data_IF_088954596826
#
_entry.id   IF_088954596826
#
_cell.length_a   1.000
_cell.length_b   1.000
_cell.length_c   1.000
_cell.angle_alpha   90.00
_cell.angle_beta   90.00
_cell.angle_gamma   90.00
#
_symmetry.space_group_name_H-M   'P 1'
#
loop_
_entity.id
_entity.type
_entity.pdbx_description
1 polymer ?
#
# COMPACT_ATOMS: atom_id res chain seq x y z
N UNK A 1 8.08 13.26 -17.77
CA UNK A 1 6.58 12.95 -17.65
C UNK A 1 7.65 12.94 -15.56
N UNK A 2 6.55 12.14 -15.02
CA UNK A 2 7.27 11.84 -13.91
C UNK A 2 7.91 10.63 -13.57
N UNK A 3 9.42 10.52 -13.35
CA UNK A 3 10.11 9.03 -13.61
C UNK A 3 9.69 8.02 -12.27
N UNK A 4 9.31 7.04 -12.89
CA UNK A 4 8.94 5.75 -12.12
C UNK A 4 9.53 4.29 -12.45
N UNK A 5 9.33 3.44 -11.28
CA UNK A 5 9.86 2.02 -11.68
C UNK A 5 9.16 1.10 -10.76
N UNK A 6 8.76 0.15 -10.89
CA UNK A 6 8.44 -1.20 -10.22
C UNK A 6 9.69 -2.12 -10.40
N UNK A 7 9.78 -2.30 -8.77
CA UNK A 7 10.81 -3.26 -7.99
C UNK A 7 9.90 -4.45 -7.85
N UNK A 8 10.10 -5.71 -8.01
CA UNK A 8 9.77 -6.68 -7.06
C UNK A 8 10.57 -7.94 -7.35
N UNK A 9 10.38 -8.98 -6.74
CA UNK A 9 11.60 -10.42 -6.96
C UNK A 9 12.04 -10.74 -8.46
N UNK A 10 11.18 -10.28 -10.19
CA UNK A 10 11.52 -10.62 -10.79
C UNK A 10 12.27 -9.10 -11.27
N UNK A 11 11.82 -8.30 -11.10
CA UNK A 11 12.77 -6.73 -12.09
C UNK A 11 14.04 -6.62 -11.51
N UNK A 12 14.13 -6.81 -9.92
CA UNK A 12 14.96 -6.60 -8.93
C UNK A 12 16.66 -6.75 -9.72
N UNK A 13 17.06 -6.33 -10.53
CA UNK A 13 18.63 -6.99 -10.92
C UNK A 13 19.72 -6.02 -10.56
N UNK A 14 21.02 -6.24 -10.89
CA UNK A 14 21.93 -5.64 -10.73
C UNK A 14 22.28 -4.45 -11.31
N UNK A 15 21.82 -3.98 -12.72
CA UNK A 15 21.40 -3.03 -13.84
C UNK A 15 20.09 -2.18 -12.79
N UNK A 16 19.30 -2.28 -12.50
CA UNK A 16 18.03 -1.43 -11.66
C UNK A 16 18.66 -0.99 -10.63
N UNK A 17 19.41 -2.08 -9.61
CA UNK A 17 19.84 -1.50 -8.61
C UNK A 17 21.13 -0.62 -8.79
N UNK A 18 21.87 -0.04 -9.88
CA UNK A 18 22.30 0.58 -9.96
C UNK A 18 21.71 1.86 -10.59
N UNK A 19 20.56 1.75 -11.21
CA UNK A 19 19.82 3.62 -11.69
C UNK A 19 18.89 3.59 -10.27
N UNK A 20 18.72 3.01 -9.08
CA UNK A 20 18.51 3.20 -7.84
C UNK A 20 19.24 3.80 -7.42
N UNK A 21 20.88 3.61 -7.14
CA UNK A 21 21.76 4.21 -6.52
C UNK A 21 21.91 5.40 -6.88
N UNK A 22 21.94 5.44 -7.90
CA UNK A 22 22.03 6.81 -9.08
C UNK A 22 20.81 7.92 -9.63
N UNK A 23 19.73 7.85 -8.30
CA UNK A 23 19.26 8.00 -7.96
C UNK A 23 17.70 8.93 -9.06
N UNK A 24 17.17 7.57 -10.05
CA UNK A 24 17.17 7.85 -11.96
C UNK A 24 15.51 8.33 -11.05
N UNK A 25 15.12 7.94 -10.54
CA UNK A 25 13.65 7.41 -10.18
C UNK A 25 13.20 8.78 -9.14
N UNK A 26 12.06 9.16 -9.42
CA UNK A 26 11.03 9.98 -8.45
C UNK A 26 10.12 9.06 -7.43
N UNK A 27 9.45 7.88 -8.13
CA UNK A 27 9.27 6.83 -7.52
C UNK A 27 9.13 5.80 -7.53
N UNK A 28 9.07 4.83 -6.65
CA UNK A 28 9.42 3.39 -6.68
C UNK A 28 8.05 2.71 -6.02
N UNK A 29 7.88 1.67 -6.77
CA UNK A 29 6.68 1.24 -6.71
C UNK A 29 7.03 -0.59 -6.23
N UNK A 30 7.19 -0.78 -5.24
CA UNK A 30 8.05 -1.57 -4.83
C UNK A 30 6.88 -3.04 -3.70
N UNK A 31 7.57 -4.30 -3.91
CA UNK A 31 6.68 -5.13 -3.07
C UNK A 31 6.80 -5.52 -1.99
N UNK A 32 5.76 -6.01 -0.76
CA UNK A 32 5.92 -5.99 0.15
C UNK A 32 7.11 -7.24 0.21
N UNK A 33 7.01 -7.85 -0.50
CA UNK A 33 8.18 -9.32 0.01
C UNK A 33 9.98 -9.28 -0.44
N UNK A 34 9.67 -7.90 -1.28
CA UNK A 34 11.38 -7.56 -1.72
C UNK A 34 11.56 -6.12 -0.68
N UNK A 35 11.02 -5.56 -0.66
CA UNK A 35 10.90 -4.66 0.38
C UNK A 35 11.30 -5.03 1.77
N UNK A 36 11.05 -5.88 1.93
CA UNK A 36 11.19 -6.75 3.83
C UNK A 36 12.14 -7.49 3.73
N UNK A 37 12.04 -8.41 2.55
CA UNK A 37 13.01 -9.82 2.66
C UNK A 37 14.45 -9.81 2.06
N UNK A 38 14.92 -8.87 0.68
CA UNK A 38 15.72 -8.52 0.07
C UNK A 38 16.96 -8.13 0.97
N UNK A 39 17.99 -8.82 1.41
CA UNK A 39 18.69 -7.60 2.13
C UNK A 39 19.56 -6.58 1.08
N UNK A 40 20.20 -6.65 0.34
CA UNK A 40 20.67 -5.80 -1.30
C UNK A 40 19.72 -4.35 -1.09
N UNK A 41 18.29 -4.96 -1.54
CA UNK A 41 17.39 -3.78 -1.66
C UNK A 41 16.91 -2.81 0.36
N UNK A 42 17.38 -3.68 0.89
CA UNK A 42 17.39 -3.18 2.19
C UNK A 42 18.58 -2.49 2.56
N UNK A 43 19.68 -2.88 2.23
CA UNK A 43 21.42 -2.25 2.15
C UNK A 43 21.12 -0.72 1.56
N UNK A 44 20.44 -0.51 0.38
CA UNK A 44 20.15 0.38 -0.53
C UNK A 44 19.45 1.57 0.17
N UNK A 45 17.76 1.21 0.32
CA UNK A 45 16.91 1.75 1.36
C UNK A 45 17.83 2.24 2.82
N UNK A 46 18.51 1.78 3.41
CA UNK A 46 19.12 2.06 4.39
C UNK A 46 20.57 2.77 4.17
N UNK A 47 20.81 3.37 2.95
CA UNK A 47 22.45 3.99 2.71
C UNK A 47 22.14 5.14 2.36
N UNK A 48 22.84 6.25 3.19
CA UNK A 48 22.79 7.92 4.01
C UNK A 48 22.41 8.59 2.74
N UNK A 49 22.77 8.08 1.33
CA UNK A 49 22.63 9.06 0.12
C UNK A 49 21.36 8.78 -0.51
N UNK A 50 20.28 7.73 -0.64
CA UNK A 50 19.36 7.35 -0.41
C UNK A 50 18.35 7.92 0.56
N UNK A 51 18.50 7.88 1.50
CA UNK A 51 17.91 8.27 2.46
C UNK A 51 17.45 9.92 2.90
N UNK A 52 18.72 10.43 2.24
CA UNK A 52 18.39 11.97 2.25
C UNK A 52 17.67 12.25 1.26
N UNK A 53 17.23 11.50 0.61
CA UNK A 53 16.44 11.72 -1.14
C UNK A 53 14.70 11.13 -1.02
N UNK A 54 14.58 10.94 0.26
CA UNK A 54 13.46 10.08 0.29
C UNK A 54 12.53 11.00 0.99
N UNK A 55 11.60 11.62 0.76
CA UNK A 55 10.39 12.44 1.05
C UNK A 55 9.10 11.72 1.57
N UNK A 56 8.88 10.33 1.68
CA UNK A 56 7.82 9.79 2.20
C UNK A 56 7.79 8.13 1.67
N UNK A 57 7.30 7.41 2.70
CA UNK A 57 7.05 6.14 2.57
C UNK A 57 4.94 6.12 2.52
N UNK A 58 4.61 5.31 0.93
CA UNK A 58 3.50 4.97 1.50
C UNK A 58 3.16 3.14 1.34
N UNK A 59 2.45 3.13 2.10
CA UNK A 59 1.55 1.43 2.38
C UNK A 59 0.15 1.72 2.05
N UNK A 60 0.64 1.15 0.46
CA UNK A 60 -0.93 1.17 -0.09
C UNK A 60 -1.70 -0.31 0.28
N UNK A 61 -2.61 -0.35 0.32
CA UNK A 61 -3.80 -1.43 1.01
C UNK A 61 -3.67 -2.08 2.39
N UNK A 62 -3.06 -1.14 2.83
CA UNK A 62 -2.49 -0.78 4.45
C UNK A 62 -3.28 -2.19 5.64
N UNK A 63 -4.75 -2.73 5.32
CA UNK A 63 -5.64 -3.45 5.67
C UNK A 63 -4.83 -4.99 5.91
N UNK A 64 -4.38 -5.42 4.30
CA UNK A 64 -3.66 -6.30 4.23
C UNK A 64 -2.46 -6.86 6.26
N UNK A 65 -2.08 -5.63 6.89
CA UNK A 65 -1.55 -5.79 7.76
C UNK A 65 -2.55 -6.69 8.72
N UNK A 66 -3.87 -6.44 8.92
CA UNK A 66 -4.39 -6.90 9.90
C UNK A 66 -5.31 -8.26 9.17
N UNK A 67 -5.71 -7.95 8.06
CA UNK A 67 -6.73 -8.91 7.34
C UNK A 67 -6.06 -10.10 6.93
N UNK A 68 -5.03 -10.42 6.24
CA UNK A 68 -4.07 -11.05 5.58
C UNK A 68 -2.85 -11.22 5.75
N UNK A 69 -2.20 -10.89 7.10
CA UNK A 69 -1.19 -11.26 7.76
C UNK A 69 -0.86 -12.62 8.07
N UNK A 70 -2.16 -13.66 7.91
CA UNK A 70 -2.12 -15.32 8.56
C UNK A 70 -2.14 -15.82 7.06
N UNK A 71 -2.82 -15.56 5.95
CA UNK A 71 -2.93 -16.30 4.78
C UNK A 71 -2.83 -16.27 3.77
N UNK A 72 -2.93 -14.88 3.07
CA UNK A 72 -3.19 -14.39 1.58
C UNK A 72 -1.95 -13.53 1.87
N UNK A 73 -0.87 -12.80 2.49
CA UNK A 73 0.41 -12.26 2.26
C UNK A 73 0.91 -12.40 3.64
N UNK A 74 1.69 -13.59 3.89
CA UNK A 74 2.13 -13.56 5.39
C UNK A 74 3.08 -12.39 5.57
N UNK A 75 4.19 -11.76 4.32
CA UNK A 75 5.24 -10.94 4.70
C UNK A 75 4.26 -9.81 5.20
N UNK A 76 3.47 -9.09 5.23
CA UNK A 76 2.68 -7.96 6.09
C UNK A 76 2.76 -7.81 7.43
N UNK A 77 2.90 -9.03 7.84
CA UNK A 77 3.25 -9.55 9.36
C UNK A 77 4.51 -9.01 10.05
N UNK A 78 5.78 -8.67 9.33
CA UNK A 78 6.73 -8.56 9.36
C UNK A 78 7.14 -7.36 8.60
N UNK A 79 5.62 -6.16 8.21
CA UNK A 79 6.13 -5.32 8.51
C UNK A 79 6.58 -3.79 9.11
N UNK A 80 6.27 -4.34 10.71
CA UNK A 80 7.27 -3.67 11.99
C UNK A 80 8.55 -3.23 10.86
N UNK A 81 9.11 -4.44 10.22
CA UNK A 81 10.64 -4.22 9.69
C UNK A 81 10.19 -2.84 9.19
N UNK A 82 9.53 -2.34 8.12
CA UNK A 82 9.15 -1.13 7.97
C UNK A 82 10.06 -0.26 8.38
N UNK A 83 9.66 -0.03 9.67
CA UNK A 83 9.98 1.38 9.74
C UNK A 83 11.64 1.07 10.22
N UNK A 84 12.34 0.36 10.01
CA UNK A 84 13.80 0.32 10.40
C UNK A 84 14.72 0.92 9.04
N UNK A 85 14.06 0.60 7.97
CA UNK A 85 14.12 1.50 6.91
C UNK A 85 14.08 2.84 6.62
N UNK A 86 12.81 3.28 7.36
CA UNK A 86 12.15 4.94 6.77
C UNK A 86 13.45 5.68 7.84
N UNK A 87 13.69 7.02 7.44
CA UNK A 87 14.91 7.70 8.61
C UNK A 87 13.65 8.54 9.39
N UNK A 88 14.39 9.27 10.40
CA UNK A 88 13.65 9.70 11.79
C UNK A 88 13.31 11.08 10.94
N UNK A 89 11.77 11.28 10.86
CA UNK A 89 11.20 12.66 10.50
C UNK A 89 10.68 12.47 9.11
N UNK A 90 10.81 11.31 8.32
CA UNK A 90 10.04 10.61 7.32
C UNK A 90 8.86 10.73 7.48
N UNK A 91 7.51 11.29 6.65
CA UNK A 91 6.58 10.55 6.78
C UNK A 91 5.92 9.04 6.47
N UNK A 92 5.33 8.75 7.28
CA UNK A 92 4.57 7.22 6.55
C UNK A 92 2.97 8.05 6.24
N UNK A 93 2.72 7.41 5.31
CA UNK A 93 1.24 7.19 4.49
C UNK A 93 0.81 6.07 4.55
N UNK A 94 -0.35 5.57 5.49
CA UNK A 94 -0.52 3.73 5.07
C UNK A 94 -2.42 4.58 4.55
N UNK A 95 -2.62 4.14 3.20
CA UNK A 95 -3.67 4.08 2.10
C UNK A 95 -4.54 2.40 2.59
N UNK A 96 -6.38 3.35 2.39
CA UNK A 96 -6.72 1.60 2.29
C UNK A 96 -8.16 2.26 2.09
N UNK A 97 -9.14 1.30 1.37
CA UNK A 97 -10.77 1.91 1.60
C UNK A 97 -10.94 1.21 2.29
N UNK A 98 -10.92 -0.13 2.44
CA UNK A 98 -11.34 -0.62 4.18
C UNK A 98 -10.30 -0.43 5.24
N UNK A 99 -10.83 0.28 6.43
CA UNK A 99 -10.27 0.72 7.66
C UNK A 99 -10.49 0.62 8.62
N UNK A 100 -11.27 -0.23 8.82
CA UNK A 100 -12.47 -0.49 10.00
C UNK A 100 -11.47 0.14 11.53
N UNK A 101 -12.08 0.45 12.54
CA UNK A 101 -11.06 0.59 13.80
C UNK A 101 -10.19 -0.35 14.42
N UNK A 102 -10.78 -1.21 14.36
CA UNK A 102 -9.60 -2.64 14.62
C UNK A 102 -8.28 -2.56 13.65
N UNK A 103 -8.85 -2.37 11.91
CA UNK A 103 -7.86 -2.51 11.25
C UNK A 103 -6.90 -1.17 11.44
N UNK A 104 -7.03 -0.20 11.71
CA UNK A 104 -6.46 0.78 11.95
C UNK A 104 -5.66 1.10 13.03
N UNK A 105 -6.20 0.34 14.08
CA UNK A 105 -5.46 -0.05 15.31
C UNK A 105 -3.95 -0.85 15.30
N UNK A 106 -4.65 -2.08 15.01
CA UNK A 106 -3.31 -2.91 14.12
C UNK A 106 -2.43 -2.27 13.20
N UNK A 107 -2.55 -1.53 12.31
CA UNK A 107 -1.71 -0.71 11.20
C UNK A 107 -1.05 0.42 11.50
N UNK A 108 -1.69 1.16 12.60
CA UNK A 108 -0.90 2.00 13.26
C UNK A 108 -0.09 1.66 14.76
N UNK A 109 -0.33 -0.01 15.33
CA UNK A 109 0.78 -0.56 16.00
C UNK A 109 1.81 -1.14 14.88
N UNK A 110 1.65 -1.74 13.90
CA UNK A 110 2.88 -2.32 13.12
C UNK A 110 3.75 -1.02 12.58
N UNK A 111 2.66 -0.31 12.10
CA UNK A 111 3.55 0.45 11.18
C UNK A 111 4.38 2.00 12.03
N UNK A 112 4.22 1.57 13.38
CA UNK A 112 4.66 2.56 14.44
C UNK A 112 3.72 3.74 14.38
N UNK A 113 3.08 4.28 13.87
CA UNK A 113 2.48 5.27 13.40
C UNK A 113 1.72 5.74 15.11
N UNK A 114 2.39 7.28 15.84
CA UNK A 114 1.73 7.89 17.01
C UNK A 114 0.64 8.29 16.36
N UNK A 115 -0.43 8.18 17.39
CA UNK A 115 -1.80 8.90 16.95
C UNK A 115 -1.80 10.12 17.50
N UNK A 116 -0.79 10.49 18.73
CA UNK A 116 -0.59 12.19 19.01
C UNK A 116 0.11 12.85 17.39
N UNK A 117 1.05 12.06 17.09
CA UNK A 117 1.70 13.56 15.96
C UNK A 117 1.19 12.42 14.19
N UNK A 118 -0.12 12.20 14.47
CA UNK A 118 -0.72 11.96 12.97
C UNK A 118 -2.05 11.98 13.57
N UNK A 119 -2.51 12.30 11.87
CA UNK A 119 -3.92 12.53 11.74
C UNK A 119 -4.35 10.92 11.15
N UNK A 120 -5.80 11.07 11.07
CA UNK A 120 -6.73 10.05 10.34
C UNK A 120 -7.81 10.45 9.50
N UNK A 121 -7.75 10.42 7.97
CA UNK A 121 -8.86 10.95 7.09
C UNK A 121 -9.52 9.85 6.76
N UNK A 122 -10.65 9.92 6.87
CA UNK A 122 -11.80 8.88 6.47
C UNK A 122 -13.27 9.62 5.42
N UNK A 123 -13.04 9.98 4.22
CA UNK A 123 -14.02 10.57 3.66
C UNK A 123 -15.17 9.84 2.95
N UNK A 124 -15.52 8.77 3.81
CA UNK A 124 -16.14 7.64 3.43
C UNK A 124 -16.43 7.12 2.29
N UNK A 125 -17.41 6.32 2.23
CA UNK A 125 -17.61 5.95 0.72
C UNK A 125 -18.70 6.02 -0.05
N UNK A 126 -18.96 7.78 0.09
CA UNK A 126 -20.46 8.17 -0.29
C UNK A 126 -20.17 8.22 -1.74
N UNK A 127 -21.10 8.33 -2.70
CA UNK A 127 -20.57 8.41 -4.23
C UNK A 127 -22.20 8.96 -4.96
N UNK A 128 -21.97 10.31 -4.41
CA UNK A 128 -23.51 11.17 -4.99
C UNK A 128 -23.46 10.99 -6.51
N UNK A 129 -22.80 10.63 -7.28
CA UNK A 129 -23.23 10.19 -8.62
C UNK A 129 -23.28 8.58 -9.28
N UNK A 130 -23.68 7.74 -7.86
CA UNK A 130 -23.91 6.37 -8.31
C UNK A 130 -25.37 6.70 -7.49
N UNK A 131 -26.42 5.67 -8.28
CA UNK A 131 -27.77 5.29 -8.07
C UNK A 131 -27.75 3.64 -7.79
N UNK A 132 -28.57 3.25 -6.59
CA UNK A 132 -28.86 2.21 -6.32
C UNK A 132 -30.08 1.55 -6.29
N UNK A 133 -30.13 0.74 -7.33
CA UNK A 133 -31.49 -0.05 -7.46
C UNK A 133 -31.83 -1.38 -7.17
N UNK A 134 -33.45 -1.76 -6.70
CA UNK A 134 -33.51 -3.15 -6.43
C UNK A 134 -34.62 -3.36 -7.73
N UNK A 135 -34.46 -4.64 -8.25
CA UNK A 135 -35.41 -4.96 -8.98
C UNK A 135 -35.43 -6.54 -9.00
N UNK A 136 -36.67 -7.23 -8.79
CA UNK A 136 -37.15 -8.23 -8.19
C UNK A 136 -36.93 -8.81 -9.42
N UNK A 137 -36.22 -9.74 -9.75
CA UNK A 137 -36.15 -11.17 -11.05
C UNK A 137 -37.72 -12.01 -10.29
N UNK A 138 -38.41 -12.36 -11.25
CA UNK A 138 -39.87 -13.26 -10.95
C UNK A 138 -39.39 -15.09 -10.76
N UNK A 139 -38.06 -15.21 -11.69
CA UNK A 139 -37.81 -16.20 -12.18
C UNK A 139 -36.46 -16.37 -12.95
N UNK A 140 -35.88 -17.61 -13.18
CA UNK A 140 -34.63 -17.57 -13.94
C UNK A 140 -34.72 -17.39 -15.52
N UNK A 141 -36.18 -17.12 -15.87
CA UNK A 141 -36.42 -16.88 -17.38
C UNK A 141 -36.81 -15.47 -17.30
N UNK A 142 -37.31 -14.78 -15.94
CA UNK A 142 -37.44 -13.29 -16.41
C UNK A 142 -36.29 -12.35 -17.11
N UNK A 143 -35.91 -12.69 -17.85
CA UNK A 143 -35.11 -11.27 -18.84
C UNK A 143 -35.00 -10.34 -18.45
N UNK A 144 -36.49 -9.36 -18.64
CA UNK A 144 -37.39 -8.48 -18.63
C UNK A 144 -37.05 -7.68 -17.53
N UNK A 145 -36.38 -8.15 -16.02
CA UNK A 145 -36.05 -7.30 -15.32
C UNK A 145 -34.75 -7.05 -15.63
N UNK A 146 -34.21 -7.47 -16.67
CA UNK A 146 -33.17 -6.55 -16.94
C UNK A 146 -32.40 -5.79 -17.68
N UNK A 147 -33.75 -4.99 -18.82
CA UNK A 147 -33.74 -4.42 -20.23
C UNK A 147 -33.39 -2.92 -19.13
N UNK A 148 -33.04 -2.70 -18.36
CA UNK A 148 -32.38 -1.32 -17.62
C UNK A 148 -31.00 -1.72 -17.90
N UNK A 149 -30.35 -2.27 -17.93
CA UNK A 149 -28.83 -2.42 -18.01
C UNK A 149 -28.04 -2.34 -19.42
N UNK A 150 -28.98 -1.32 -20.17
CA UNK A 150 -28.91 -0.85 -21.29
C UNK A 150 -28.31 0.54 -21.62
#
# INVERSE_FOLDING_TARGET
GIQSVAVNGDTYNQDLHKELEDLKYQILLASPELTIENPQFNALLCSPAFQKCVLGYIVDEAHCISQWGGDFRPVYVKFNRLRSFVPLGTPIYAMSATMSPAVLAKVRKTLHISASKSFHLNLGNDRPNVTQELRIIAGSTDYSALDFIV
#
